data_IF_436038986547
#
_entry.id   IF_436038986547
#
_cell.length_a   1.000
_cell.length_b   1.000
_cell.length_c   1.000
_cell.angle_alpha   90.00
_cell.angle_beta   90.00
_cell.angle_gamma   90.00
#
_symmetry.space_group_name_H-M   'P 1'
#
loop_
_entity.id
_entity.type
_entity.pdbx_description
1 polymer ?
#
# COMPACT_ATOMS: atom_id res chain seq x y z
N UNK A 1 -9.34 -12.28 9.76
CA UNK A 1 -8.16 -10.76 9.87
C UNK A 1 -8.15 -10.16 11.22
N UNK A 2 -9.25 -9.93 11.79
CA UNK A 2 -8.54 -9.57 13.65
C UNK A 2 -7.28 -9.97 14.05
N UNK A 3 -7.17 -11.22 14.33
CA UNK A 3 -5.78 -11.94 14.40
C UNK A 3 -4.80 -11.66 13.94
N UNK A 4 -4.89 -11.50 12.79
CA UNK A 4 -3.64 -11.27 11.58
C UNK A 4 -3.40 -9.49 12.39
N UNK A 5 -4.33 -8.98 12.30
CA UNK A 5 -3.64 -7.62 12.51
C UNK A 5 -3.81 -7.22 14.10
N UNK A 6 -4.22 -8.21 14.87
CA UNK A 6 -3.76 -7.82 16.24
C UNK A 6 -2.35 -8.69 16.45
N UNK A 7 -1.89 -9.18 15.74
CA UNK A 7 -0.12 -9.93 15.54
C UNK A 7 0.37 -8.67 15.40
N UNK A 8 -0.03 -7.94 13.68
CA UNK A 8 0.94 -7.00 13.71
C UNK A 8 0.57 -6.20 14.39
N UNK A 9 -0.45 -5.04 15.50
CA UNK A 9 -0.28 -4.41 16.51
C UNK A 9 0.68 -4.96 17.60
N UNK A 10 0.75 -5.83 18.14
CA UNK A 10 1.89 -6.65 18.93
C UNK A 10 3.33 -6.59 18.43
N UNK A 11 3.31 -6.59 17.26
CA UNK A 11 5.19 -6.67 16.70
C UNK A 11 5.20 -5.02 16.41
N UNK A 12 4.75 -4.20 16.00
CA UNK A 12 4.99 -2.91 15.98
C UNK A 12 5.27 -2.14 17.77
N UNK A 13 3.89 -2.87 18.11
CA UNK A 13 4.33 -2.12 19.72
C UNK A 13 5.93 -2.67 20.59
N UNK A 14 6.35 -3.73 20.12
CA UNK A 14 7.47 -4.42 20.36
C UNK A 14 9.11 -3.80 19.82
N UNK A 15 8.54 -3.28 18.98
CA UNK A 15 10.09 -2.74 18.42
C UNK A 15 9.50 -1.30 17.86
N UNK A 16 8.81 -0.93 18.52
CA UNK A 16 8.40 0.60 18.71
C UNK A 16 8.51 1.33 17.26
N UNK A 17 7.18 0.62 16.41
CA UNK A 17 7.25 0.82 14.98
C UNK A 17 5.48 1.75 15.32
N UNK A 18 5.58 3.28 14.92
CA UNK A 18 4.15 4.05 14.62
C UNK A 18 3.58 3.26 13.92
N UNK A 19 2.24 2.83 13.87
CA UNK A 19 1.31 2.44 12.25
C UNK A 19 -0.30 2.84 12.74
N UNK A 20 -0.58 3.11 11.23
CA UNK A 20 -2.28 3.72 11.64
C UNK A 20 -3.11 2.89 10.67
N UNK A 21 -4.38 2.52 11.04
CA UNK A 21 -5.54 1.59 10.20
C UNK A 21 -5.36 2.81 8.75
N UNK A 22 -5.90 1.63 7.59
CA UNK A 22 -5.83 2.28 6.56
C UNK A 22 -7.49 2.81 5.90
N UNK A 23 -7.86 3.46 5.13
CA UNK A 23 -9.46 4.04 4.09
C UNK A 23 -10.32 3.44 4.98
N UNK A 24 -10.87 1.92 4.74
CA UNK A 24 -11.55 0.96 4.87
C UNK A 24 -11.50 0.12 6.14
N UNK A 25 -10.16 -0.27 6.32
CA UNK A 25 -9.89 -0.74 8.11
C UNK A 25 -10.25 0.16 8.82
N UNK A 26 -9.96 1.11 8.87
CA UNK A 26 -9.98 2.76 9.87
C UNK A 26 -11.80 3.11 9.81
N UNK A 27 -12.20 3.14 8.79
CA UNK A 27 -13.50 3.40 8.47
C UNK A 27 -14.42 2.61 9.29
N UNK A 28 -14.29 1.52 9.11
CA UNK A 28 -15.02 -0.11 9.68
C UNK A 28 -14.71 0.17 11.53
N UNK A 29 -13.27 0.57 11.88
CA UNK A 29 -13.51 0.63 13.47
C UNK A 29 -13.92 1.58 14.41
N UNK A 30 -14.06 3.17 13.26
CA UNK A 30 -14.48 3.86 13.97
C UNK A 30 -16.24 4.22 14.14
N UNK A 31 -16.78 3.45 12.78
CA UNK A 31 -18.33 3.30 12.69
C UNK A 31 -18.82 2.10 13.22
N UNK A 32 -18.12 1.23 12.81
CA UNK A 32 -19.40 0.08 13.17
C UNK A 32 -18.77 -0.33 14.33
N UNK A 33 -17.48 -0.30 14.81
CA UNK A 33 -16.68 -0.80 16.06
C UNK A 33 -16.11 -2.15 15.75
N UNK A 34 -15.55 -2.19 14.58
CA UNK A 34 -15.05 -3.30 13.47
C UNK A 34 -14.99 -3.65 12.25
N UNK A 35 -15.11 -4.70 11.79
CA UNK A 35 -14.42 -4.09 10.26
C UNK A 35 -15.76 -3.93 9.20
N UNK A 36 -15.76 -4.03 8.45
CA UNK A 36 -17.14 -3.59 7.27
C UNK A 36 -17.28 -4.81 7.05
N UNK A 37 -18.19 -5.56 6.88
CA UNK A 37 -18.89 -6.61 7.62
C UNK A 37 -18.77 -7.29 5.80
N UNK A 38 -18.92 -6.09 4.18
CA UNK A 38 -18.67 -7.31 2.97
C UNK A 38 -17.34 -6.59 2.43
N UNK A 39 -16.66 -5.98 3.16
CA UNK A 39 -15.19 -5.82 2.95
C UNK A 39 -14.53 -6.12 3.70
N UNK A 40 -13.64 -7.07 2.55
CA UNK A 40 -12.52 -8.45 3.10
C UNK A 40 -11.06 -8.13 2.51
N UNK A 41 -10.67 -6.73 2.65
CA UNK A 41 -9.53 -5.91 2.54
C UNK A 41 -9.01 -4.66 3.79
N UNK A 42 -8.07 -5.73 4.40
CA UNK A 42 -7.89 -4.79 5.49
C UNK A 42 -6.08 -4.05 5.19
N UNK A 43 -5.92 -2.74 5.82
CA UNK A 43 -5.16 -2.20 5.40
C UNK A 43 -4.78 -1.12 6.63
N UNK A 44 -2.93 -1.04 6.64
CA UNK A 44 -2.26 -0.69 7.28
C UNK A 44 -1.36 0.65 6.73
N UNK A 45 -1.26 1.85 7.30
CA UNK A 45 -0.06 2.43 6.81
C UNK A 45 0.94 2.80 8.29
N UNK A 46 2.45 2.53 7.73
CA UNK A 46 3.55 3.11 8.48
C UNK A 46 4.14 4.26 7.89
N UNK A 47 4.84 4.61 8.72
CA UNK A 47 5.70 5.96 8.04
C UNK A 47 6.89 5.99 7.32
N UNK A 48 7.57 5.72 6.05
CA UNK A 48 7.91 5.55 5.12
C UNK A 48 9.72 4.87 5.48
N UNK A 49 10.19 5.55 6.64
CA UNK A 49 11.06 5.50 6.79
C UNK A 49 10.89 4.06 7.85
N UNK A 50 10.13 3.84 8.48
CA UNK A 50 9.96 2.80 9.22
C UNK A 50 9.77 1.82 8.28
N UNK A 51 9.19 1.67 7.23
CA UNK A 51 8.63 0.50 6.63
C UNK A 51 9.38 -0.74 6.49
N UNK A 52 10.67 -0.73 6.10
CA UNK A 52 11.78 -1.74 6.19
C UNK A 52 12.09 -2.43 7.41
N UNK A 53 11.98 -1.30 8.51
CA UNK A 53 12.02 -1.98 9.88
C UNK A 53 10.84 -3.01 10.40
N UNK A 54 9.19 -2.70 9.70
CA UNK A 54 8.38 -3.57 9.85
C UNK A 54 8.54 -4.60 9.01
N UNK A 55 8.86 -4.71 8.17
CA UNK A 55 8.98 -5.78 7.08
C UNK A 55 9.91 -6.79 7.64
N UNK A 56 11.09 -6.40 7.95
CA UNK A 56 11.95 -7.23 8.71
C UNK A 56 11.41 -7.71 9.93
N UNK A 57 10.74 -7.20 10.32
CA UNK A 57 10.35 -7.93 11.64
C UNK A 57 9.45 -8.58 11.25
N UNK A 58 8.52 -8.36 10.78
CA UNK A 58 7.28 -9.26 9.87
C UNK A 58 7.69 -10.64 9.24
N UNK A 59 9.31 -10.50 8.72
CA UNK A 59 9.55 -11.66 7.98
C UNK A 59 10.26 -12.73 9.11
N UNK A 60 11.16 -12.16 10.56
CA UNK A 60 11.07 -12.75 11.22
C UNK A 60 10.40 -13.71 12.19
N UNK A 61 8.87 -12.91 12.10
CA UNK A 61 7.99 -13.69 12.84
C UNK A 61 7.19 -14.55 11.90
N UNK A 62 7.38 -14.53 10.51
CA UNK A 62 7.19 -15.25 9.41
C UNK A 62 7.65 -16.73 9.36
N UNK A 63 9.31 -16.68 10.34
CA UNK A 63 10.04 -17.72 10.04
C UNK A 63 9.74 -18.79 11.43
N UNK A 64 9.21 -18.54 12.37
CA UNK A 64 8.79 -19.09 13.61
C UNK A 64 7.09 -19.36 13.44
N UNK A 65 6.28 -18.76 12.71
CA UNK A 65 5.23 -18.77 12.32
C UNK A 65 4.45 -19.08 11.12
N UNK A 66 4.63 -20.60 10.95
CA UNK A 66 4.21 -20.81 9.46
C UNK A 66 2.99 -20.63 8.76
N UNK A 67 1.95 -20.11 9.27
CA UNK A 67 1.00 -19.49 9.13
C UNK A 67 0.33 -18.17 8.50
N UNK A 68 1.81 -17.67 8.60
CA UNK A 68 2.20 -15.92 7.94
C UNK A 68 2.92 -16.08 6.52
N UNK A 69 3.17 -15.01 5.88
CA UNK A 69 4.24 -14.93 5.09
C UNK A 69 4.10 -13.95 4.32
N UNK A 70 5.11 -13.06 3.38
CA UNK A 70 5.11 -12.10 3.05
C UNK A 70 5.11 -12.52 1.24
N UNK A 71 4.42 -11.54 0.51
CA UNK A 71 3.85 -11.73 -0.70
C UNK A 71 5.14 -11.69 -1.99
N UNK A 72 6.23 -10.74 -1.10
CA UNK A 72 6.87 -10.59 -2.43
C UNK A 72 8.38 -10.43 -1.93
N UNK A 73 8.54 -10.61 -0.65
CA UNK A 73 10.08 -10.86 -0.28
C UNK A 73 11.00 -11.77 -0.64
N UNK A 74 12.07 -10.81 -1.16
CA UNK A 74 13.26 -12.33 -1.56
C UNK A 74 14.51 -11.74 -0.75
N UNK A 75 15.47 -12.51 -0.04
CA UNK A 75 16.53 -11.46 0.69
C UNK A 75 16.74 -10.21 0.97
N UNK A 76 15.61 -9.96 1.62
CA UNK A 76 15.70 -8.44 2.81
C UNK A 76 15.21 -7.27 1.99
N UNK A 77 14.87 -7.60 0.51
CA UNK A 77 14.35 -6.50 -0.36
C UNK A 77 13.03 -7.26 -0.45
N UNK A 78 11.47 -6.28 -0.58
CA UNK A 78 10.36 -6.54 -1.37
C UNK A 78 10.66 -7.02 -3.09
N UNK A 79 10.42 -7.13 -3.60
CA UNK A 79 10.00 -7.49 -5.52
C UNK A 79 8.75 -6.83 -5.65
N UNK A 80 8.30 -6.31 -4.84
CA UNK A 80 7.41 -5.37 -4.99
C UNK A 80 7.12 -4.31 -4.58
N UNK A 81 6.35 -2.81 -4.98
CA UNK A 81 6.90 -1.57 -4.11
C UNK A 81 6.35 -1.45 -2.25
N UNK A 82 5.10 -2.63 -2.62
CA UNK A 82 5.12 -2.78 -1.17
C UNK A 82 4.48 -3.95 -0.88
N UNK A 83 4.32 -4.68 0.40
CA UNK A 83 4.54 -5.77 0.58
C UNK A 83 2.95 -6.41 1.62
N UNK A 84 2.88 -7.33 1.05
CA UNK A 84 1.08 -7.66 2.31
C UNK A 84 1.63 -8.66 2.99
N UNK A 85 1.56 -8.81 4.00
CA UNK A 85 1.25 -10.00 5.08
C UNK A 85 0.30 -10.70 4.78
N UNK A 86 0.25 -11.76 4.48
CA UNK A 86 -0.58 -13.22 4.39
C UNK A 86 -0.97 -13.87 5.59
N UNK A 87 -1.82 -14.69 5.08
CA UNK A 87 -2.24 -16.07 6.01
C UNK A 87 -2.91 -16.57 5.68
N UNK A 88 -2.02 -18.20 5.36
CA UNK A 88 -2.61 -19.66 5.09
C UNK A 88 -3.95 -19.78 5.57
N UNK A 89 -4.51 -19.31 6.83
CA UNK A 89 -5.79 -19.75 7.29
C UNK A 89 -7.19 -19.12 6.94
N UNK A 90 -6.47 -17.87 6.16
CA UNK A 90 -8.03 -17.26 5.33
C UNK A 90 -7.37 -17.43 4.12
N UNK A 91 -8.51 -17.78 3.43
CA UNK A 91 -8.85 -17.31 1.66
C UNK A 91 -9.96 -16.73 1.40
N UNK A 92 -9.71 -15.86 0.56
CA UNK A 92 -10.71 -14.71 0.17
C UNK A 92 -11.17 -15.32 -1.27
N UNK A 93 -12.12 -15.54 -1.71
CA UNK A 93 -12.82 -15.95 -3.48
C UNK A 93 -12.98 -14.68 -3.67
N UNK A 94 -12.71 -14.29 -5.06
CA UNK A 94 -12.57 -13.17 -6.07
C UNK A 94 -12.72 -13.68 -7.21
N UNK A 95 -13.85 -13.28 -8.30
CA UNK A 95 -14.49 -13.84 -9.44
C UNK A 95 -13.66 -15.20 -9.99
N UNK A 96 -13.94 -16.45 -9.42
CA UNK A 96 -13.80 -17.30 -9.07
C UNK A 96 -12.18 -17.95 -8.86
N UNK A 97 -11.61 -17.00 -8.37
CA UNK A 97 -10.20 -17.50 -8.04
C UNK A 97 -10.23 -17.13 -6.55
N UNK A 98 -8.94 -18.17 -5.89
CA UNK A 98 -8.49 -17.62 -4.43
C UNK A 98 -7.29 -16.96 -3.75
N UNK A 99 -7.92 -16.44 -3.19
CA UNK A 99 -6.56 -15.52 -2.80
C UNK A 99 -6.29 -15.96 -0.97
N UNK A 100 -4.97 -15.72 -0.91
CA UNK A 100 -5.00 -15.42 0.69
C UNK A 100 -5.36 -14.03 1.62
N UNK A 101 -6.35 -14.29 2.44
CA UNK A 101 -6.17 -12.85 3.16
C UNK A 101 -5.17 -12.40 3.61
N UNK A 102 -5.11 -11.13 3.77
CA UNK A 102 -3.94 -10.16 3.89
C UNK A 102 -4.17 -8.98 4.48
N UNK A 103 -3.00 -8.16 5.06
CA UNK A 103 -3.16 -7.07 5.26
C UNK A 103 -1.98 -6.03 4.02
N UNK A 104 -2.65 -5.12 3.42
CA UNK A 104 -1.76 -4.34 2.93
C UNK A 104 -1.34 -3.46 4.10
N UNK A 105 0.42 -3.19 3.47
CA UNK A 105 1.02 -2.66 4.24
C UNK A 105 1.70 -1.50 3.54
N UNK A 106 1.11 0.01 3.53
CA UNK A 106 1.81 0.97 2.66
C UNK A 106 2.65 2.02 3.32
N UNK A 107 3.83 2.54 2.71
CA UNK A 107 4.09 3.46 3.11
C UNK A 107 3.61 4.59 3.57
N UNK A 108 4.27 5.65 4.13
CA UNK A 108 3.46 6.84 4.18
C UNK A 108 4.63 7.91 4.05
N UNK A 109 4.68 9.00 3.21
CA UNK A 109 5.69 9.91 3.29
C UNK A 109 4.81 11.54 3.50
N UNK A 110 5.76 12.27 3.75
CA UNK A 110 5.52 13.87 3.99
C UNK A 110 5.56 14.67 2.06
N UNK A 111 4.68 15.43 1.92
CA UNK A 111 4.97 15.72 0.64
C UNK A 111 5.61 17.86 0.90
N UNK A 112 6.64 17.94 0.54
CA UNK A 112 6.84 19.39 0.80
C UNK A 112 6.45 19.90 -0.68
N UNK A 113 6.42 21.67 -0.56
CA UNK A 113 5.76 22.22 -1.68
C UNK A 113 6.75 22.07 -3.15
N UNK A 114 8.52 22.35 -2.29
CA UNK A 114 9.04 22.13 -3.38
C UNK A 114 9.61 21.06 -4.01
N UNK A 115 9.07 19.69 -3.00
CA UNK A 115 9.72 18.51 -3.67
C UNK A 115 8.53 17.95 -4.20
N UNK A 116 7.47 18.45 -4.49
CA UNK A 116 6.25 18.09 -4.78
C UNK A 116 6.23 17.50 -6.20
N UNK A 117 7.42 17.84 -7.13
CA UNK A 117 7.27 17.54 -8.42
C UNK A 117 8.15 16.19 -8.62
N UNK A 118 8.85 16.45 -7.82
CA UNK A 118 10.09 15.24 -7.77
C UNK A 118 9.34 14.08 -6.93
N UNK A 119 8.63 13.68 -6.18
CA UNK A 119 7.97 12.96 -5.60
C UNK A 119 6.96 12.85 -6.40
N UNK A 120 6.32 13.26 -7.38
CA UNK A 120 5.57 12.96 -8.50
C UNK A 120 5.91 11.54 -9.65
N UNK A 121 7.50 12.30 -9.90
CA UNK A 121 7.75 11.56 -10.90
C UNK A 121 8.53 10.43 -10.35
N UNK A 122 9.07 10.29 -8.87
CA UNK A 122 9.70 8.83 -7.96
C UNK A 122 8.26 8.10 -8.60
N UNK A 123 7.19 8.74 -8.28
CA UNK A 123 5.79 7.68 -8.17
C UNK A 123 5.66 7.60 -9.07
N UNK A 124 5.36 8.25 -10.42
CA UNK A 124 5.34 7.94 -11.62
C UNK A 124 6.15 6.88 -12.08
N UNK A 125 7.73 6.93 -11.86
CA UNK A 125 8.39 5.61 -12.14
C UNK A 125 7.88 4.48 -11.23
N UNK A 126 7.69 4.45 -10.30
CA UNK A 126 7.34 3.14 -9.68
C UNK A 126 5.97 2.27 -9.98
N UNK A 127 4.96 3.18 -10.01
CA UNK A 127 3.79 3.21 -11.15
C UNK A 127 3.99 2.08 -12.44
N UNK A 128 4.79 2.47 -13.47
CA UNK A 128 5.27 1.77 -14.50
C UNK A 128 6.03 0.37 -14.21
N UNK A 129 6.84 0.30 -12.97
CA UNK A 129 7.84 -0.91 -13.26
C UNK A 129 6.19 -2.03 -12.37
N UNK A 130 5.68 -1.34 -11.83
CA UNK A 130 4.71 -2.36 -11.00
C UNK A 130 3.40 -2.73 -12.23
N UNK A 131 3.02 -1.91 -12.47
CA UNK A 131 1.47 -2.03 -13.26
C UNK A 131 1.78 -2.07 -14.77
N UNK A 132 3.11 -1.81 -15.18
CA UNK A 132 3.10 -1.79 -16.43
C UNK A 132 2.77 -0.24 -17.48
N UNK A 133 2.16 0.75 -16.54
CA UNK A 133 1.09 1.87 -17.05
C UNK A 133 1.83 2.82 -16.43
N UNK A 134 1.17 4.57 -16.50
CA UNK A 134 1.36 5.40 -15.60
C UNK A 134 0.26 6.08 -15.81
N UNK A 135 -0.48 5.43 -14.74
CA UNK A 135 -2.10 5.54 -14.54
C UNK A 135 -2.06 7.17 -14.21
N UNK A 136 -1.18 7.90 -13.49
CA UNK A 136 -1.39 9.29 -13.13
C UNK A 136 -1.57 9.99 -14.42
N UNK A 137 -0.58 9.60 -15.60
CA UNK A 137 -0.64 10.70 -16.41
C UNK A 137 -1.03 10.03 -18.16
N UNK A 138 -1.88 9.27 -18.00
CA UNK A 138 -2.56 9.02 -19.03
C UNK A 138 -1.64 8.16 -19.92
N UNK A 139 -0.23 7.70 -19.94
CA UNK A 139 0.62 7.33 -21.05
C UNK A 139 0.23 5.76 -20.67
N UNK A 140 0.35 5.60 -21.71
CA UNK A 140 0.39 3.96 -21.62
C UNK A 140 1.91 3.33 -22.70
N UNK A 141 2.46 2.42 -21.94
CA UNK A 141 3.86 2.14 -22.33
C UNK A 141 4.15 1.31 -23.57
N UNK A 142 4.09 1.07 -25.10
CA UNK A 142 4.39 0.26 -25.34
C UNK A 142 4.88 -1.41 -25.23
N UNK A 143 4.11 -2.43 -24.88
CA UNK A 143 4.31 -3.79 -24.65
C UNK A 143 5.00 -4.63 -25.40
N UNK A 144 5.48 -3.95 -27.05
CA UNK A 144 6.83 -4.55 -27.88
C UNK A 144 7.99 -3.55 -27.48
N UNK A 145 7.99 -2.55 -26.78
CA UNK A 145 9.11 -1.97 -26.13
C UNK A 145 9.71 -3.01 -24.95
N UNK A 146 9.06 -2.84 -23.42
CA UNK A 146 8.77 -3.61 -22.76
C UNK A 146 9.49 -5.15 -23.42
N UNK A 147 8.62 -5.82 -24.50
CA UNK A 147 9.24 -7.41 -24.14
C UNK A 147 10.84 -7.09 -25.28
N UNK A 148 10.92 -6.43 -26.08
CA UNK A 148 12.25 -6.43 -26.57
C UNK A 148 13.52 -5.83 -25.38
N UNK A 149 13.41 -4.73 -24.26
CA UNK A 149 14.12 -4.36 -23.43
C UNK A 149 13.73 -5.22 -22.24
N UNK A 150 13.46 -6.33 -21.91
CA UNK A 150 12.94 -6.94 -20.94
C UNK A 150 14.31 -7.30 -19.55
N UNK A 151 15.23 -7.82 -20.18
CA UNK A 151 15.99 -7.60 -19.31
C UNK A 151 16.89 -6.69 -18.68
N UNK A 152 16.60 -5.28 -19.46
CA UNK A 152 17.49 -3.88 -18.75
C UNK A 152 16.05 -3.52 -18.04
N UNK A 153 14.57 -3.71 -18.44
CA UNK A 153 13.46 -3.32 -17.89
C UNK A 153 13.85 -4.10 -16.39
N UNK A 154 14.07 -5.06 -16.86
CA UNK A 154 14.06 -5.94 -15.09
C UNK A 154 15.29 -5.67 -13.94
N UNK A 155 16.57 -4.84 -14.80
CA UNK A 155 17.80 -4.68 -14.02
C UNK A 155 17.25 -3.29 -13.40
N UNK A 156 16.69 -2.61 -13.99
CA UNK A 156 16.01 -1.03 -14.03
C UNK A 156 15.22 -1.21 -13.32
N UNK A 157 14.15 -2.04 -13.02
CA UNK A 157 13.06 -2.17 -11.67
C UNK A 157 14.01 -2.22 -10.91
N UNK A 158 14.93 -3.41 -10.37
CA UNK A 158 15.30 -3.99 -9.37
C UNK A 158 16.24 -2.77 -9.09
N UNK A 159 17.28 -2.25 -9.48
CA UNK A 159 17.75 -0.86 -9.11
C UNK A 159 16.75 0.37 -8.72
N UNK A 160 16.05 0.65 -8.97
CA UNK A 160 14.89 1.55 -8.49
C UNK A 160 14.46 0.95 -7.29
N UNK A 161 13.49 -0.04 -7.24
CA UNK A 161 13.17 -0.66 -5.60
C UNK A 161 14.39 -0.77 -4.52
N UNK A 162 15.24 -1.12 -5.00
CA UNK A 162 16.31 -0.78 -4.37
C UNK A 162 16.75 0.89 -3.56
N UNK A 163 16.47 1.62 -4.47
CA UNK A 163 16.41 3.18 -4.40
C UNK A 163 15.31 3.56 -3.26
N UNK A 164 14.08 3.53 -4.03
CA UNK A 164 13.09 3.65 -2.91
C UNK A 164 13.22 2.72 -1.46
N UNK A 165 13.23 2.03 -1.42
CA UNK A 165 13.13 1.44 0.01
C UNK A 165 14.84 1.80 0.86
N UNK A 166 15.73 1.94 -0.06
CA UNK A 166 17.27 2.43 0.87
C UNK A 166 17.21 4.13 0.86
N UNK A 167 16.69 4.48 -0.26
CA UNK A 167 17.41 6.05 -0.43
C UNK A 167 16.18 7.07 0.00
N UNK A 168 14.82 6.78 -0.92
CA UNK A 168 13.62 7.83 -0.99
C UNK A 168 12.99 7.37 0.27
N UNK A 169 12.54 6.45 0.69
CA UNK A 169 11.88 6.12 2.11
C UNK A 169 12.62 6.69 3.34
N UNK A 170 13.84 6.71 3.30
CA UNK A 170 14.42 7.22 4.14
C UNK A 170 14.85 8.73 4.62
N UNK A 171 14.90 9.39 3.50
CA UNK A 171 14.36 10.38 3.41
C UNK A 171 13.57 11.43 3.29
N UNK A 172 12.54 10.47 3.13
CA UNK A 172 10.96 11.21 3.15
C UNK A 172 10.57 11.68 4.88
N UNK A 173 10.72 10.56 5.51
CA UNK A 173 10.72 11.47 7.26
C UNK A 173 11.60 11.92 7.86
N UNK A 174 12.64 12.05 7.23
CA UNK A 174 13.80 13.83 7.54
C UNK A 174 13.57 14.88 7.48
N UNK A 175 12.26 14.83 6.07
CA UNK A 175 11.97 15.90 5.73
C UNK A 175 11.54 17.03 7.22
N UNK A 176 12.17 17.92 7.53
CA UNK A 176 11.23 18.93 8.31
C UNK A 176 9.75 19.18 8.23
N UNK A 177 8.64 19.58 8.95
CA UNK A 177 7.86 19.95 9.39
C UNK A 177 7.32 21.15 8.69
N UNK A 178 8.06 22.18 7.96
CA UNK A 178 7.99 22.72 7.57
C UNK A 178 7.71 22.99 5.74
N UNK A 179 6.56 24.12 5.66
CA UNK A 179 6.32 24.29 4.34
C UNK A 179 5.68 22.78 3.85
N UNK A 180 4.86 21.72 4.76
CA UNK A 180 4.14 20.59 4.63
C UNK A 180 2.87 20.82 3.94
N UNK A 181 2.71 20.18 2.36
CA UNK A 181 1.24 20.45 1.80
C UNK A 181 0.78 19.35 1.70
N UNK A 182 1.15 18.27 2.29
CA UNK A 182 0.16 16.95 2.23
C UNK A 182 1.04 15.80 2.95
N UNK A 183 0.06 14.92 3.89
CA UNK A 183 1.18 13.59 3.98
C UNK A 183 -0.28 12.63 2.84
N UNK A 184 0.70 11.85 1.98
CA UNK A 184 -0.05 10.87 1.11
C UNK A 184 0.74 9.38 1.15
N UNK A 185 0.12 8.26 1.39
CA UNK A 185 0.47 7.05 1.06
C UNK A 185 0.68 6.90 -0.39
N UNK A 186 1.60 6.05 0.16
CA UNK A 186 1.93 5.49 -1.26
C UNK A 186 1.36 4.13 -1.66
N UNK A 187 -0.02 4.84 -2.30
CA UNK A 187 -0.90 3.73 -2.93
C UNK A 187 -1.60 4.06 -3.79
N UNK A 188 -1.11 2.79 -4.92
CA UNK A 188 -1.34 3.30 -6.50
C UNK A 188 -2.90 2.89 -6.43
N UNK A 189 -3.99 2.34 -5.67
CA UNK A 189 -5.09 2.52 -5.91
C UNK A 189 -5.68 3.83 -5.69
N UNK A 190 -5.66 5.27 -6.89
CA UNK A 190 -6.45 6.32 -6.52
C UNK A 190 -7.97 6.37 -6.90
N UNK A 191 -8.90 4.75 -6.37
CA UNK A 191 -10.01 4.78 -6.86
C UNK A 191 -10.68 4.18 -5.62
N UNK A 192 -10.32 4.57 -4.54
CA UNK A 192 -11.03 4.42 -3.36
C UNK A 192 -12.09 5.74 -2.78
N UNK A 193 -11.87 6.70 -3.45
CA UNK A 193 -12.25 8.02 -4.06
C UNK A 193 -13.93 7.75 -3.82
N UNK A 194 -13.94 7.01 -4.66
CA UNK A 194 -15.91 6.76 -5.29
C UNK A 194 -17.13 6.59 -3.86
N UNK A 195 -16.52 5.77 -3.37
CA UNK A 195 -16.68 5.52 -1.82
C UNK A 195 -17.51 6.63 -0.49
N UNK A 196 -16.32 7.97 -0.47
CA UNK A 196 -16.66 9.09 0.33
C UNK A 196 -17.78 9.83 -0.22
N UNK A 197 -18.12 10.32 -1.55
CA UNK A 197 -19.05 10.73 -2.24
C UNK A 197 -20.57 10.95 -0.81
N UNK A 198 -20.95 12.21 -0.38
CA UNK A 198 -21.80 12.47 0.45
C UNK A 198 -22.95 12.20 -0.74
N UNK A 199 -23.90 10.94 0.20
CA UNK A 199 -25.36 10.95 -0.55
C UNK A 199 -26.03 11.87 -0.48
N UNK A 200 -26.30 12.61 -1.39
CA UNK A 200 -26.58 14.02 -1.66
C UNK A 200 -28.36 13.42 -2.18
N UNK A 201 -29.46 13.61 -1.21
CA UNK A 201 -30.56 13.21 -0.91
C UNK A 201 -30.94 13.84 -2.49
N UNK A 202 -31.20 13.00 -3.63
CA UNK A 202 -32.51 13.15 -4.64
C UNK A 202 -33.70 12.59 -3.96
N UNK A 203 -34.57 14.00 -3.20
CA UNK A 203 -35.85 14.07 -3.01
C UNK A 203 -36.19 14.32 -4.31
N UNK A 204 -36.58 12.92 -5.17
CA UNK A 204 -38.00 13.47 -6.24
C UNK A 204 -39.27 12.80 -5.71
N UNK A 205 -39.75 13.93 -5.27
CA UNK A 205 -41.24 13.99 -4.67
C UNK A 205 -42.07 13.26 -5.85
N UNK A 206 -42.56 12.18 -6.54
CA UNK A 206 -43.53 11.41 -6.88
C UNK A 206 -44.82 11.89 -6.85
N UNK A 207 -45.92 12.66 -7.64
CA UNK A 207 -47.18 12.68 -7.31
C UNK A 207 -47.84 11.45 -7.86
N UNK A 208 -49.05 11.14 -6.62
CA UNK A 208 -49.41 9.89 -7.36
C UNK A 208 -50.49 10.17 -8.22
N UNK A 209 -50.37 9.26 -9.18
CA UNK A 209 -51.84 8.68 -9.75
C UNK A 209 -51.87 7.18 -9.98
#
# INVERSE_FOLDING_TARGET
MLRLLQMVDRICKDNDIEYWLDASTLLGAVRHKGFILWNSNCGICVPANEYLRLISALDIESTVNTDIFLFHEHNDIPRGLFEKLATTKIMLRNDGKLYAGHIHISPVRFIKKIDKQKDAEIISVAEYFYSGDVAMHGVKVDKKYIKKNLKSALVEKEKFTEYIHFEYFLDCNNRGLENLVRMDSLDYYRNFNIYLRPLHKSTKTTPIQ
#
